data_IF_838617891840
#
_entry.id   IF_838617891840
#
_cell.length_a   1.000
_cell.length_b   1.000
_cell.length_c   1.000
_cell.angle_alpha   90.00
_cell.angle_beta   90.00
_cell.angle_gamma   90.00
#
_symmetry.space_group_name_H-M   'P 1'
#
loop_
_entity.id
_entity.type
_entity.pdbx_description
1 polymer ?
#
# COMPACT_ATOMS: atom_id res chain seq x y z
N UNK A 1 -19.55 -52.26 -37.43
CA UNK A 1 -20.21 -52.01 -35.98
C UNK A 1 -18.70 -51.74 -35.05
N UNK A 2 -18.55 -50.34 -35.31
CA UNK A 2 -17.04 -49.78 -34.70
C UNK A 2 -17.39 -49.75 -32.80
N UNK A 3 -17.42 -49.62 -31.81
CA UNK A 3 -17.77 -49.14 -30.50
C UNK A 3 -16.42 -48.08 -30.62
N UNK A 4 -16.72 -46.62 -30.40
CA UNK A 4 -16.46 -46.02 -29.66
C UNK A 4 -15.67 -45.99 -28.48
N UNK A 5 -14.52 -45.89 -28.44
CA UNK A 5 -13.38 -45.76 -27.12
C UNK A 5 -13.70 -44.43 -26.38
N UNK A 6 -14.16 -44.85 -24.87
CA UNK A 6 -14.64 -43.17 -24.07
C UNK A 6 -13.48 -43.31 -23.46
N UNK A 7 -12.31 -41.89 -24.10
CA UNK A 7 -11.59 -41.65 -23.05
C UNK A 7 -12.10 -40.74 -21.83
N UNK A 8 -11.73 -41.38 -20.26
CA UNK A 8 -12.47 -40.48 -18.89
C UNK A 8 -11.80 -39.12 -19.50
N UNK A 9 -12.63 -38.21 -18.94
CA UNK A 9 -12.32 -37.18 -18.12
C UNK A 9 -11.52 -36.87 -16.94
N UNK A 10 -9.74 -36.63 -17.20
CA UNK A 10 -9.24 -36.28 -16.38
C UNK A 10 -9.50 -34.52 -15.42
N UNK A 11 -10.32 -34.63 -15.04
CA UNK A 11 -10.73 -33.17 -13.94
C UNK A 11 -9.40 -32.83 -13.81
N UNK A 12 -8.44 -32.41 -14.41
CA UNK A 12 -7.44 -31.53 -13.65
C UNK A 12 -7.29 -30.59 -12.91
N UNK A 13 -7.57 -31.26 -11.42
CA UNK A 13 -8.00 -29.96 -10.10
C UNK A 13 -6.37 -29.44 -9.79
N UNK A 14 -6.46 -28.18 -10.57
CA UNK A 14 -5.46 -27.28 -10.37
C UNK A 14 -4.80 -26.77 -9.38
N UNK A 15 -4.18 -27.86 -8.92
CA UNK A 15 -3.25 -27.51 -7.82
C UNK A 15 -2.55 -26.27 -7.62
N UNK A 16 -3.20 -24.91 -7.58
CA UNK A 16 -2.26 -23.89 -7.40
C UNK A 16 -1.63 -23.83 -6.03
N UNK A 17 -0.99 -24.20 -5.82
CA UNK A 17 -0.30 -24.26 -4.26
C UNK A 17 -0.40 -22.59 -4.02
N UNK A 18 -1.28 -22.22 -3.41
CA UNK A 18 -1.20 -20.94 -2.22
C UNK A 18 -0.74 -21.70 -1.58
N UNK A 19 0.75 -21.06 -1.35
CA UNK A 19 1.56 -20.82 -0.44
C UNK A 19 0.92 -19.92 0.60
N UNK A 20 0.35 -20.02 1.48
CA UNK A 20 0.16 -19.57 2.42
C UNK A 20 1.42 -18.54 2.74
N UNK A 21 1.12 -17.44 2.41
CA UNK A 21 1.95 -16.36 2.37
C UNK A 21 1.83 -15.41 3.98
N UNK A 22 1.62 -16.87 4.99
CA UNK A 22 1.64 -15.88 6.19
C UNK A 22 3.26 -15.83 6.73
N UNK A 23 3.38 -14.66 6.11
CA UNK A 23 4.97 -13.54 5.84
C UNK A 23 3.81 -12.80 7.44
N UNK A 24 5.17 -13.57 8.04
CA UNK A 24 5.23 -13.09 9.81
C UNK A 24 5.26 -10.99 9.07
N UNK A 25 4.61 -10.94 9.76
CA UNK A 25 4.70 -9.28 9.85
C UNK A 25 5.65 -8.69 10.31
N UNK A 26 6.93 -8.66 9.85
CA UNK A 26 8.42 -7.79 10.63
C UNK A 26 7.34 -6.90 11.93
N UNK A 27 8.00 -7.49 13.24
CA UNK A 27 7.62 -6.93 14.32
C UNK A 27 7.70 -5.15 14.35
N UNK A 28 8.38 -4.57 13.31
CA UNK A 28 8.40 -3.21 13.23
C UNK A 28 8.74 -2.87 11.41
N UNK A 29 8.08 -2.05 10.71
CA UNK A 29 8.01 -1.82 9.84
C UNK A 29 9.43 -0.68 9.53
N UNK A 30 10.28 0.13 10.55
CA UNK A 30 11.10 0.96 10.64
C UNK A 30 12.39 0.16 10.10
N UNK A 31 12.98 1.03 9.44
CA UNK A 31 14.20 0.32 8.80
C UNK A 31 15.11 0.29 9.72
N UNK A 32 16.45 -0.55 9.83
CA UNK A 32 17.20 -0.77 10.85
C UNK A 32 18.41 -0.25 10.99
N UNK A 33 18.82 0.67 9.61
CA UNK A 33 19.91 1.54 9.61
C UNK A 33 19.02 2.75 10.04
N UNK A 34 18.46 3.48 9.20
CA UNK A 34 17.24 4.79 9.57
C UNK A 34 16.16 4.97 10.88
N UNK A 35 16.14 4.99 11.44
CA UNK A 35 15.38 4.81 12.68
C UNK A 35 15.19 5.55 13.64
N UNK A 36 16.15 6.57 13.33
CA UNK A 36 16.10 7.96 14.53
C UNK A 36 15.70 9.22 14.14
N UNK A 37 14.86 9.14 15.14
CA UNK A 37 14.23 11.36 15.29
C UNK A 37 15.05 11.69 16.14
N UNK A 38 14.70 13.06 16.22
CA UNK A 38 15.28 13.97 17.12
C UNK A 38 14.07 15.01 17.39
N UNK A 39 13.90 14.93 18.69
CA UNK A 39 13.57 16.55 19.81
C UNK A 39 14.06 16.93 20.80
N UNK A 40 14.21 18.03 20.54
CA UNK A 40 15.12 18.68 21.23
C UNK A 40 14.93 18.82 22.94
N UNK A 41 13.90 18.62 23.41
CA UNK A 41 13.74 18.14 24.79
C UNK A 41 13.39 16.59 25.32
N UNK A 42 13.67 16.07 23.75
CA UNK A 42 13.68 14.38 23.96
C UNK A 42 14.42 13.72 24.06
N UNK A 43 15.59 14.55 23.26
CA UNK A 43 16.56 13.91 22.69
C UNK A 43 16.64 12.77 21.47
N UNK A 44 17.07 11.57 21.31
CA UNK A 44 17.23 10.78 19.78
C UNK A 44 15.58 9.72 20.23
N UNK A 45 15.31 9.75 19.55
CA UNK A 45 13.79 8.59 19.67
C UNK A 45 14.65 7.72 18.82
N UNK A 46 14.44 6.18 18.83
CA UNK A 46 14.58 5.16 18.28
C UNK A 46 12.65 4.55 17.94
N UNK A 47 12.33 4.65 17.01
CA UNK A 47 11.51 4.40 15.78
C UNK A 47 11.17 2.44 15.62
N UNK A 48 12.22 1.99 15.84
CA UNK A 48 12.77 0.65 15.88
C UNK A 48 12.42 0.19 17.12
N UNK A 49 12.41 0.95 18.43
CA UNK A 49 12.19 0.59 19.73
C UNK A 49 12.81 -0.89 20.22
N UNK A 50 12.40 -1.52 20.79
CA UNK A 50 13.02 -3.19 21.40
C UNK A 50 12.79 -3.97 20.00
N UNK A 51 12.17 -3.86 18.53
CA UNK A 51 12.26 -4.22 17.43
C UNK A 51 11.06 -5.39 17.29
N UNK A 52 10.41 -5.76 18.48
CA UNK A 52 9.12 -6.77 18.89
C UNK A 52 8.23 -5.73 18.68
N UNK A 53 8.44 -4.57 19.19
CA UNK A 53 6.71 -3.67 19.51
C UNK A 53 7.34 -2.33 19.29
N UNK A 54 8.41 -2.19 17.79
CA UNK A 54 8.60 -0.90 17.26
C UNK A 54 7.53 -0.76 16.13
N UNK A 55 7.63 0.71 16.00
CA UNK A 55 6.69 1.55 15.29
C UNK A 55 6.22 0.53 14.02
N UNK A 56 5.13 0.45 13.46
CA UNK A 56 4.50 0.00 12.12
C UNK A 56 3.73 0.94 11.68
N UNK A 57 4.24 1.65 10.73
CA UNK A 57 3.77 2.03 9.24
C UNK A 57 2.74 1.83 8.78
N UNK A 58 1.14 1.42 9.00
CA UNK A 58 0.36 0.35 7.98
C UNK A 58 -0.50 1.58 6.91
N UNK A 59 -1.29 1.03 6.28
CA UNK A 59 -2.05 1.12 5.35
C UNK A 59 -3.15 2.00 6.09
N UNK A 60 -4.08 2.16 6.80
CA UNK A 60 -4.74 2.98 7.58
C UNK A 60 -4.27 4.01 9.05
N UNK A 61 -3.58 2.81 9.18
CA UNK A 61 -3.16 3.37 10.86
C UNK A 61 -1.30 2.64 10.90
N UNK A 62 -1.23 3.74 11.96
CA UNK A 62 0.30 3.64 13.01
C UNK A 62 -0.37 2.49 14.35
N UNK A 63 0.93 2.19 14.08
CA UNK A 63 0.86 1.02 15.89
C UNK A 63 2.03 0.37 16.17
N UNK A 64 2.33 -0.09 17.40
CA UNK A 64 3.15 -0.15 17.95
C UNK A 64 4.19 0.98 18.97
N UNK A 65 5.46 0.89 19.11
CA UNK A 65 6.28 2.23 19.76
C UNK A 65 7.39 2.60 19.42
N UNK A 66 7.49 3.78 19.60
CA UNK A 66 8.83 4.51 19.65
C UNK A 66 9.34 4.55 20.70
N UNK A 67 10.66 4.36 21.23
CA UNK A 67 11.44 4.25 22.58
C UNK A 67 12.40 5.96 22.52
N UNK A 68 12.31 6.41 23.77
CA UNK A 68 13.39 7.84 23.28
C UNK A 68 13.91 7.63 25.02
N UNK A 69 15.24 8.06 25.72
CA UNK A 69 16.09 7.56 26.57
C UNK A 69 15.53 8.91 27.67
N UNK A 70 14.57 9.70 27.58
CA UNK A 70 14.60 10.56 28.24
C UNK A 70 12.55 10.46 28.48
N UNK A 71 12.31 10.09 27.83
CA UNK A 71 10.85 9.75 27.98
C UNK A 71 10.46 8.41 28.21
N UNK A 72 11.00 8.03 28.00
CA UNK A 72 10.60 6.29 27.84
C UNK A 72 9.49 5.89 26.44
N UNK A 73 8.79 4.80 26.69
CA UNK A 73 8.26 4.92 25.46
C UNK A 73 6.74 5.47 25.00
N UNK A 74 6.63 5.73 24.05
CA UNK A 74 5.96 6.76 22.96
C UNK A 74 4.74 5.50 22.33
N UNK A 75 3.79 5.80 22.64
CA UNK A 75 2.58 4.45 21.25
C UNK A 75 2.12 5.32 20.18
N UNK A 76 1.80 4.96 19.46
CA UNK A 76 1.36 5.33 17.97
C UNK A 76 -0.31 4.58 17.66
N UNK A 77 -0.30 3.72 18.75
CA UNK A 77 -2.37 3.94 19.07
C UNK A 77 -2.20 2.54 19.01
N UNK A 78 -3.51 1.29 19.57
CA UNK A 78 -3.69 0.11 19.88
C UNK A 78 -3.51 -0.75 18.52
N UNK A 79 -3.46 -0.16 17.43
CA UNK A 79 -3.67 -1.28 16.49
C UNK A 79 -5.04 -1.59 15.53
N UNK A 80 -5.82 -1.05 17.05
CA UNK A 80 -6.82 -1.91 16.27
C UNK A 80 -8.29 -0.60 16.96
N UNK A 81 -8.59 0.11 15.89
CA UNK A 81 -9.55 1.51 15.81
C UNK A 81 -10.95 0.66 16.26
N UNK A 82 -11.52 1.49 16.44
CA UNK A 82 -13.08 0.95 17.14
C UNK A 82 -13.93 0.86 16.00
N UNK A 83 -13.89 1.54 14.91
CA UNK A 83 -14.54 1.65 14.05
C UNK A 83 -13.98 0.45 12.89
N UNK A 84 -13.01 -0.31 13.32
CA UNK A 84 -11.73 -1.00 12.29
C UNK A 84 -11.11 -0.64 11.26
N UNK A 85 -11.23 0.70 11.00
CA UNK A 85 -10.81 1.25 9.55
C UNK A 85 -9.60 2.29 9.95
N UNK A 86 -10.03 3.16 10.94
CA UNK A 86 -8.87 4.37 11.33
C UNK A 86 -9.14 4.71 12.73
N UNK A 87 -8.17 5.39 13.68
CA UNK A 87 -8.39 5.67 14.75
C UNK A 87 -9.86 7.37 14.55
N UNK A 88 -10.50 7.04 15.80
CA UNK A 88 -11.72 9.05 15.44
C UNK A 88 -10.69 9.42 16.35
N UNK A 89 -10.10 9.06 17.27
CA UNK A 89 -9.16 10.45 18.24
C UNK A 89 -10.66 10.96 19.17
N UNK A 90 -11.10 10.07 19.34
CA UNK A 90 -12.78 10.77 20.16
C UNK A 90 -12.74 10.77 21.55
N UNK A 91 -12.03 9.15 22.12
CA UNK A 91 -11.88 8.98 23.37
C UNK A 91 -10.24 8.62 23.64
N UNK A 92 -10.53 7.83 25.42
CA UNK A 92 -9.74 7.60 25.95
C UNK A 92 -9.27 6.10 25.13
N UNK A 93 -10.14 5.63 24.44
CA UNK A 93 -9.69 3.88 24.12
C UNK A 93 -9.90 3.85 22.59
N UNK A 94 -9.62 4.59 21.76
CA UNK A 94 -10.14 5.10 20.21
C UNK A 94 -8.92 6.56 19.87
N UNK A 95 -7.75 5.90 20.32
CA UNK A 95 -6.64 7.15 19.49
C UNK A 95 -5.54 6.59 19.05
N UNK A 96 -4.78 6.95 18.47
CA UNK A 96 -3.63 6.75 17.70
C UNK A 96 -3.39 7.55 16.26
N UNK A 97 -2.55 7.31 15.44
CA UNK A 97 -2.00 7.67 14.66
C UNK A 97 -2.49 7.80 13.31
N UNK A 98 -2.98 8.01 12.48
CA UNK A 98 -4.12 7.31 11.12
C UNK A 98 -2.76 7.88 9.46
N UNK A 99 -2.90 7.18 8.84
CA UNK A 99 -2.43 7.04 7.63
C UNK A 99 -3.04 7.44 6.64
N UNK A 100 -3.45 8.19 5.54
CA UNK A 100 -4.45 8.27 4.58
C UNK A 100 -4.22 7.77 3.33
N UNK A 101 -3.06 7.10 2.92
CA UNK A 101 -2.80 6.21 1.63
C UNK A 101 -2.02 7.47 1.12
N UNK A 102 -2.45 8.37 1.14
CA UNK A 102 -1.80 9.74 0.13
C UNK A 102 0.22 9.79 1.21
N UNK A 103 0.42 9.30 2.12
CA UNK A 103 1.69 9.19 2.97
C UNK A 103 1.34 10.26 4.44
N UNK A 104 0.37 10.82 4.20
CA UNK A 104 0.07 12.24 5.60
C UNK A 104 -0.09 11.63 6.60
N UNK A 105 0.62 11.32 7.35
CA UNK A 105 0.23 10.85 9.05
C UNK A 105 -0.77 12.36 9.94
N UNK A 106 -1.54 11.53 10.59
CA UNK A 106 -2.63 12.43 11.24
C UNK A 106 -3.04 11.79 12.96
N UNK A 107 -3.32 12.28 13.63
CA UNK A 107 -4.26 12.20 14.96
C UNK A 107 -2.86 12.41 16.21
N UNK A 108 -3.11 11.04 17.12
CA UNK A 108 -2.25 11.23 18.84
C UNK A 108 -1.19 10.14 18.79
N UNK A 109 -0.24 10.34 19.14
CA UNK A 109 0.85 9.48 19.74
C UNK A 109 0.53 9.70 21.37
N UNK A 110 0.79 8.76 22.81
CA UNK A 110 0.31 9.06 24.13
C UNK A 110 2.31 8.63 24.31
N UNK A 111 2.66 9.16 25.33
CA UNK A 111 3.92 8.83 26.02
C UNK A 111 3.74 8.87 27.72
N UNK A 112 4.41 7.97 28.62
CA UNK A 112 3.54 8.71 29.58
C UNK A 112 4.74 9.20 30.32
N UNK A 113 5.55 9.57 30.15
CA UNK A 113 6.68 10.83 30.57
C UNK A 113 6.14 11.93 29.53
N UNK A 114 5.30 11.89 28.83
CA UNK A 114 5.65 12.95 27.45
C UNK A 114 4.17 13.58 27.47
N UNK A 115 2.94 12.80 27.97
CA UNK A 115 1.51 13.11 27.09
C UNK A 115 1.32 12.98 25.81
N UNK A 116 0.67 13.83 25.03
CA UNK A 116 0.14 14.10 24.17
C UNK A 116 1.33 14.27 22.92
N UNK A 117 1.50 13.80 21.94
CA UNK A 117 2.12 14.20 21.05
C UNK A 117 1.49 14.35 19.48
N UNK A 118 1.12 15.21 18.63
CA UNK A 118 -0.19 15.76 18.38
C UNK A 118 0.65 15.68 16.60
N UNK A 119 0.14 14.53 15.80
CA UNK A 119 0.31 14.64 14.17
C UNK A 119 -0.48 15.61 13.45
N UNK A 120 -0.10 16.85 13.42
CA UNK A 120 -1.25 18.06 13.07
C UNK A 120 -0.70 18.26 11.35
N UNK A 121 -1.48 18.99 10.82
CA UNK A 121 -1.32 19.63 9.74
C UNK A 121 -0.08 20.92 9.41
N UNK A 122 0.33 21.38 10.60
CA UNK A 122 0.69 22.24 10.71
C UNK A 122 2.57 21.93 10.63
N UNK A 123 2.78 20.69 11.54
CA UNK A 123 4.03 19.81 11.03
C UNK A 123 4.00 19.49 10.06
N UNK A 124 2.95 19.02 8.98
CA UNK A 124 3.19 18.44 7.77
C UNK A 124 3.59 16.90 7.62
N UNK A 125 3.32 16.18 8.93
CA UNK A 125 4.17 15.38 9.43
C UNK A 125 3.79 13.75 8.17
N UNK A 126 4.55 13.39 7.33
CA UNK A 126 4.95 12.58 6.26
C UNK A 126 5.26 11.48 6.03
N UNK A 127 5.12 10.12 5.04
CA UNK A 127 5.87 9.16 4.77
C UNK A 127 5.74 9.18 3.46
N UNK A 128 7.28 9.34 3.02
CA UNK A 128 7.43 9.49 1.35
C UNK A 128 7.61 8.23 0.61
N UNK A 129 6.25 7.78 -0.01
CA UNK A 129 5.47 6.37 -0.50
C UNK A 129 6.94 5.88 -1.69
N UNK A 130 7.72 6.49 -2.11
CA UNK A 130 8.20 6.20 -3.03
C UNK A 130 9.72 5.43 -2.13
N UNK A 131 10.66 6.00 -1.09
CA UNK A 131 11.37 6.03 -0.31
C UNK A 131 11.17 5.65 1.12
N UNK A 132 10.38 5.56 1.38
CA UNK A 132 10.09 5.13 3.24
C UNK A 132 9.98 6.61 3.86
N UNK A 133 10.72 7.36 3.73
CA UNK A 133 11.73 8.52 4.72
C UNK A 133 10.20 9.32 5.05
N UNK A 134 10.03 9.55 6.51
CA UNK A 134 9.29 9.98 6.92
C UNK A 134 9.90 11.36 7.19
N UNK A 135 9.03 12.76 7.18
CA UNK A 135 9.45 13.97 6.65
C UNK A 135 8.44 14.74 7.70
N UNK A 136 8.62 16.25 8.29
CA UNK A 136 8.03 16.93 8.76
C UNK A 136 8.03 17.09 10.26
N UNK A 137 7.17 17.59 10.18
CA UNK A 137 7.21 17.83 12.48
C UNK A 137 6.18 17.37 13.45
N UNK A 138 6.35 16.96 14.71
CA UNK A 138 4.86 16.57 15.29
C UNK A 138 5.07 17.77 16.59
N UNK A 139 4.62 17.62 17.19
CA UNK A 139 4.14 18.48 18.02
C UNK A 139 3.88 17.94 19.67
N UNK A 140 4.61 18.18 21.00
CA UNK A 140 3.92 17.96 21.97
C UNK A 140 3.74 19.48 23.20
N UNK A 141 3.01 19.42 23.61
CA UNK A 141 2.26 20.48 24.75
C UNK A 141 3.58 20.45 25.76
N UNK A 142 4.38 19.16 26.18
CA UNK A 142 5.56 19.31 27.22
C UNK A 142 6.65 19.17 26.44
N UNK A 143 7.11 19.09 25.00
CA UNK A 143 8.18 19.34 24.84
C UNK A 143 7.92 20.21 23.58
N UNK A 144 7.18 20.15 22.95
CA UNK A 144 7.50 21.41 21.84
C UNK A 144 7.63 20.37 20.48
N UNK A 145 8.26 21.07 19.13
CA UNK A 145 8.44 20.00 17.87
C UNK A 145 9.39 19.16 18.18
N UNK A 146 9.20 18.13 17.35
CA UNK A 146 9.60 16.76 17.45
C UNK A 146 10.22 16.75 16.06
N UNK A 147 11.01 16.78 15.51
CA UNK A 147 11.50 16.48 13.97
C UNK A 147 11.81 15.35 13.36
N UNK A 148 11.08 14.67 12.27
CA UNK A 148 11.26 13.29 12.08
C UNK A 148 11.86 13.05 11.08
N UNK A 149 12.75 14.13 10.33
CA UNK A 149 13.64 13.90 9.62
C UNK A 149 14.66 15.57 9.92
N UNK A 150 16.19 14.92 10.23
CA UNK A 150 17.02 16.11 9.94
C UNK A 150 17.94 16.23 9.33
N UNK A 151 19.24 16.85 9.43
CA UNK A 151 20.98 17.14 8.36
C UNK A 151 21.58 15.91 8.44
N UNK A 152 21.29 14.84 9.77
CA UNK A 152 21.98 13.73 10.29
C UNK A 152 21.08 12.56 10.65
N UNK A 153 19.92 12.55 10.81
CA UNK A 153 19.45 11.29 10.93
C UNK A 153 17.90 11.48 10.45
N UNK A 154 17.14 10.56 9.93
CA UNK A 154 15.73 10.53 9.72
C UNK A 154 15.08 9.41 10.13
N UNK A 155 14.21 9.03 9.90
CA UNK A 155 13.45 7.88 10.20
C UNK A 155 13.03 7.26 8.57
N UNK A 156 12.55 5.79 8.42
CA UNK A 156 12.19 5.11 7.25
C UNK A 156 11.39 3.98 7.35
N UNK A 157 10.19 4.03 6.49
CA UNK A 157 9.71 2.28 6.80
C UNK A 157 10.31 1.89 5.43
N UNK A 158 10.54 0.70 5.47
CA UNK A 158 10.76 -0.22 4.69
C UNK A 158 9.99 -0.93 3.60
N UNK A 159 8.47 -0.35 4.61
CA UNK A 159 7.36 -1.33 3.85
C UNK A 159 6.38 -0.30 4.40
N UNK A 160 5.17 -0.45 3.60
CA UNK A 160 3.81 0.29 4.39
C UNK A 160 3.23 -1.36 4.66
N UNK A 161 2.92 -1.43 5.98
CA UNK A 161 2.34 -2.83 6.50
C UNK A 161 0.70 -2.88 6.03
N UNK A 162 0.42 -3.74 5.54
CA UNK A 162 -0.93 -4.44 5.42
C UNK A 162 -1.98 -4.16 6.13
N UNK A 163 -3.26 -3.39 6.28
CA UNK A 163 -4.48 -4.01 7.59
C UNK A 163 -4.56 -5.50 7.54
N UNK A 164 -4.82 -5.60 8.77
CA UNK A 164 -5.22 -7.15 9.09
C UNK A 164 -6.61 -7.45 8.23
N UNK A 165 -6.46 -9.03 8.18
CA UNK A 165 -7.12 -9.47 6.78
C UNK A 165 -7.87 -10.73 7.70
N UNK A 166 -8.61 -11.11 8.32
CA UNK A 166 -9.55 -11.63 9.46
C UNK A 166 -9.64 -12.85 8.83
N UNK A 167 -10.14 -12.64 7.60
CA UNK A 167 -10.91 -14.24 6.53
C UNK A 167 -9.95 -14.82 5.64
N UNK A 168 -8.75 -14.13 5.71
CA UNK A 168 -7.65 -14.33 5.00
C UNK A 168 -7.83 -14.64 3.39
N UNK A 169 -8.74 -13.57 2.64
CA UNK A 169 -8.84 -13.74 1.78
C UNK A 169 -8.31 -12.61 0.62
N UNK A 170 -7.04 -11.98 1.56
CA UNK A 170 -6.24 -10.90 0.39
C UNK A 170 -6.79 -9.61 0.37
N UNK A 171 -8.11 -9.36 1.10
CA UNK A 171 -8.38 -8.24 1.03
C UNK A 171 -8.55 -7.45 2.80
N UNK A 172 -7.70 -6.40 2.92
CA UNK A 172 -8.20 -5.81 4.49
C UNK A 172 -9.20 -5.62 5.10
N UNK A 173 -9.42 -5.74 5.90
CA UNK A 173 -10.38 -5.56 7.20
C UNK A 173 -11.04 -4.13 7.12
N UNK A 174 -10.29 -3.50 6.82
CA UNK A 174 -10.61 -2.01 6.80
C UNK A 174 -11.25 -1.79 5.38
N UNK A 175 -10.59 -2.01 4.22
CA UNK A 175 -11.04 -2.02 2.94
C UNK A 175 -12.44 -2.24 2.67
N UNK A 176 -12.63 -3.55 3.23
CA UNK A 176 -14.02 -4.47 3.36
C UNK A 176 -15.11 -3.30 3.86
N UNK A 177 -14.64 -3.12 5.56
CA UNK A 177 -16.03 -2.25 5.96
C UNK A 177 -15.48 -0.77 5.07
N UNK A 178 -14.73 -0.26 4.51
CA UNK A 178 -14.61 1.01 3.89
C UNK A 178 -16.11 0.74 2.75
N UNK A 179 -16.21 -0.17 1.87
CA UNK A 179 -16.99 -0.36 0.73
C UNK A 179 -17.95 -1.20 0.98
N UNK A 180 -18.20 -1.95 2.48
CA UNK A 180 -19.19 -3.04 2.48
C UNK A 180 -19.57 -2.87 4.44
N UNK A 181 -20.79 -3.47 4.37
CA UNK A 181 -20.57 -3.95 5.71
C UNK A 181 -20.44 -4.71 6.22
N UNK A 182 -19.32 -4.99 6.49
CA UNK A 182 -18.74 -6.75 6.68
C UNK A 182 -17.51 -6.81 6.53
N UNK A 183 -17.41 -8.08 6.64
CA UNK A 183 -15.98 -9.08 6.34
C UNK A 183 -16.45 -10.18 5.00
N UNK A 184 -17.04 -10.22 4.21
CA UNK A 184 -17.49 -11.17 3.74
C UNK A 184 -17.34 -11.49 2.34
N UNK A 185 -17.48 -9.90 1.38
CA UNK A 185 -17.22 -9.48 0.10
C UNK A 185 -15.70 -10.66 -0.25
N UNK A 186 -15.86 -11.32 -1.44
CA UNK A 186 -14.24 -12.04 -1.56
C UNK A 186 -13.69 -11.38 -2.49
N UNK A 187 -12.94 -11.92 -2.55
CA UNK A 187 -11.33 -11.32 -3.36
C UNK A 187 -12.06 -11.58 -5.30
N UNK A 188 -12.38 -12.44 -5.64
CA UNK A 188 -12.97 -12.64 -6.73
C UNK A 188 -14.26 -12.14 -7.33
N UNK A 189 -15.24 -11.99 -6.21
CA UNK A 189 -16.44 -11.04 -6.28
C UNK A 189 -15.86 -9.74 -7.26
N UNK A 190 -16.76 -9.71 -8.34
CA UNK A 190 -17.16 -8.08 -9.34
C UNK A 190 -18.75 -7.79 -8.75
N UNK A 191 -18.55 -6.65 -8.29
CA UNK A 191 -20.11 -6.28 -7.66
C UNK A 191 -20.84 -5.26 -8.37
N UNK A 192 -20.07 -4.56 -9.09
CA UNK A 192 -20.81 -2.99 -9.94
C UNK A 192 -20.22 -3.99 -11.52
N UNK A 193 -19.65 -4.89 -11.65
CA UNK A 193 -19.59 -5.66 -12.87
C UNK A 193 -19.00 -4.97 -14.13
N UNK A 194 -18.47 -4.24 -13.78
CA UNK A 194 -17.42 -3.54 -14.56
C UNK A 194 -15.92 -4.51 -15.01
N UNK A 195 -16.01 -5.79 -14.64
CA UNK A 195 -14.90 -7.18 -15.21
C UNK A 195 -13.59 -6.57 -14.00
N UNK A 196 -13.70 -5.51 -13.02
CA UNK A 196 -12.85 -5.64 -12.38
C UNK A 196 -13.21 -6.38 -10.99
N UNK A 197 -12.57 -7.20 -10.71
CA UNK A 197 -12.57 -8.18 -8.85
C UNK A 197 -12.13 -6.76 -7.62
N UNK A 198 -12.89 -7.20 -6.95
CA UNK A 198 -12.03 -6.89 -5.35
C UNK A 198 -10.99 -6.45 -5.19
N UNK A 199 -10.42 -8.20 -5.53
CA UNK A 199 -8.83 -7.58 -5.11
C UNK A 199 -8.08 -6.71 -6.01
N UNK A 200 -8.30 -6.85 -7.38
CA UNK A 200 -8.02 -5.57 -8.52
C UNK A 200 -8.36 -4.76 -8.25
N UNK A 201 -9.49 -4.43 -7.80
CA UNK A 201 -10.01 -2.69 -7.23
C UNK A 201 -9.16 -2.44 -5.89
N UNK A 202 -8.98 -3.68 -4.96
CA UNK A 202 -8.05 -3.00 -4.36
C UNK A 202 -6.77 -2.83 -4.15
N UNK A 203 -5.95 -3.33 -5.28
CA UNK A 203 -4.88 -2.92 -5.68
C UNK A 203 -5.14 -2.03 -7.13
N UNK A 204 -5.83 -1.36 -6.99
CA UNK A 204 -5.68 -0.53 -8.18
C UNK A 204 -6.42 1.02 -7.22
N UNK A 205 -6.79 0.84 -6.33
CA UNK A 205 -7.53 1.74 -5.67
C UNK A 205 -8.84 2.75 -5.56
N UNK A 206 -9.57 1.94 -6.41
CA UNK A 206 -11.09 2.22 -6.89
C UNK A 206 -11.51 1.93 -6.30
N UNK A 207 -12.95 2.02 -6.48
CA UNK A 207 -14.21 1.69 -5.68
C UNK A 207 -15.14 0.57 -6.19
N UNK A 208 -15.34 -0.61 -5.97
CA UNK A 208 -15.96 -1.85 -6.21
C UNK A 208 -17.80 -2.03 -6.10
N UNK A 209 -17.92 -0.50 -6.02
CA UNK A 209 -19.46 -0.56 -6.17
C UNK A 209 -19.75 0.77 -6.79
N UNK A 210 -18.44 1.23 -8.12
CA UNK A 210 -18.72 2.03 -8.64
C UNK A 210 -18.21 1.97 -10.34
N UNK A 211 -18.67 1.41 -11.16
CA UNK A 211 -18.43 0.58 -12.45
C UNK A 211 -17.95 1.84 -13.31
N UNK A 212 -17.44 2.80 -12.79
CA UNK A 212 -16.69 3.97 -13.85
C UNK A 212 -15.53 4.38 -13.20
N UNK A 213 -15.29 4.08 -12.08
CA UNK A 213 -13.86 3.71 -11.27
C UNK A 213 -13.46 2.64 -11.34
N UNK A 214 -12.43 2.22 -12.68
CA UNK A 214 -11.67 1.07 -13.05
C UNK A 214 -10.22 1.55 -13.72
N UNK A 215 -9.40 0.70 -13.32
CA UNK A 215 -8.35 0.63 -13.90
C UNK A 215 -8.34 0.37 -15.86
N UNK A 216 -8.39 1.37 -16.15
CA UNK A 216 -8.29 1.04 -17.70
C UNK A 216 -7.36 1.93 -18.22
N UNK A 217 -6.88 1.58 -19.74
CA UNK A 217 -6.25 1.95 -20.77
C UNK A 217 -7.17 3.13 -21.41
N UNK A 218 -7.15 4.21 -21.44
CA UNK A 218 -8.19 5.35 -22.19
C UNK A 218 -7.33 5.64 -23.46
N UNK A 219 -6.44 5.34 -23.44
CA UNK A 219 -5.80 5.67 -25.03
C UNK A 219 -4.52 5.29 -25.16
N UNK A 220 -4.02 4.74 -26.71
CA UNK A 220 -3.13 4.07 -27.00
C UNK A 220 -2.40 4.69 -28.68
N UNK A 221 -1.42 5.25 -28.70
CA UNK A 221 -1.15 6.14 -29.89
C UNK A 221 0.21 5.34 -30.16
N UNK A 222 0.79 5.29 -31.44
CA UNK A 222 1.66 4.30 -31.68
C UNK A 222 2.33 5.23 -33.24
N UNK A 223 3.18 5.14 -33.39
CA UNK A 223 4.21 5.72 -34.86
C UNK A 223 4.17 4.14 -35.99
N UNK A 224 4.17 4.65 -37.02
CA UNK A 224 3.69 3.26 -37.74
C UNK A 224 5.04 2.23 -37.59
N UNK A 225 5.84 2.55 -37.47
CA UNK A 225 7.27 1.83 -37.28
C UNK A 225 7.26 0.62 -35.71
N UNK A 226 6.02 1.37 -34.86
CA UNK A 226 5.99 0.56 -33.50
C UNK A 226 7.26 0.81 -32.47
N UNK A 227 7.82 1.71 -32.79
CA UNK A 227 8.78 2.03 -31.69
C UNK A 227 8.75 2.75 -30.50
N UNK A 228 7.81 3.99 -30.54
CA UNK A 228 7.74 4.58 -29.57
C UNK A 228 6.62 4.59 -29.00
N UNK A 229 5.85 3.44 -28.86
CA UNK A 229 3.99 3.61 -28.01
C UNK A 229 3.95 4.94 -26.76
N UNK A 230 2.77 5.16 -26.71
CA UNK A 230 2.58 5.74 -25.81
C UNK A 230 1.07 5.42 -25.06
N UNK A 231 1.13 4.98 -24.09
CA UNK A 231 -0.65 4.43 -23.28
C UNK A 231 -0.72 5.49 -22.32
N UNK A 232 -2.27 5.94 -22.13
CA UNK A 232 -2.77 6.75 -21.60
C UNK A 232 -3.78 5.95 -20.74
N UNK A 233 -3.88 6.18 -19.09
CA UNK A 233 -4.70 4.87 -17.95
C UNK A 233 -5.26 6.12 -17.26
N UNK A 234 -6.55 5.27 -16.50
CA UNK A 234 -6.87 5.67 -15.50
C UNK A 234 -5.63 5.40 -14.03
N UNK A 235 -5.35 6.39 -13.61
CA UNK A 235 -4.69 6.33 -11.93
C UNK A 235 -5.16 6.69 -10.74
N UNK A 236 -4.57 6.30 -9.67
CA UNK A 236 -4.74 6.98 -8.07
C UNK A 236 -3.38 7.55 -7.68
N UNK A 237 -3.52 8.79 -7.12
CA UNK A 237 -2.00 9.05 -6.30
C UNK A 237 -1.56 9.08 -5.23
N UNK A 238 -2.24 7.36 -4.58
CA UNK A 238 -2.32 6.30 -3.94
C UNK A 238 -1.28 5.73 -4.71
N UNK A 239 -1.53 4.84 -5.74
CA UNK A 239 -1.08 3.57 -5.99
C UNK A 239 0.13 4.08 -6.83
N UNK A 240 0.94 3.07 -7.72
CA UNK A 240 2.21 3.04 -8.66
C UNK A 240 1.69 2.16 -9.42
N UNK A 241 2.84 2.36 -10.75
CA UNK A 241 1.71 1.17 -12.17
C UNK A 241 3.58 0.83 -12.36
N UNK A 242 3.10 -0.28 -12.54
CA UNK A 242 4.24 -0.84 -13.57
C UNK A 242 3.36 -0.68 -15.13
N UNK A 243 4.27 -0.69 -16.68
CA UNK A 243 3.64 -0.97 -17.73
C UNK A 243 4.10 -2.43 -18.49
N UNK A 244 3.36 -2.81 -18.40
CA UNK A 244 4.32 -4.25 -19.27
C UNK A 244 3.56 -4.63 -20.54
N UNK A 245 4.37 -5.50 -21.46
CA UNK A 245 4.24 -5.88 -22.56
C UNK A 245 4.54 -7.36 -23.06
N UNK A 246 3.76 -7.24 -23.49
CA UNK A 246 3.94 -9.06 -24.12
C UNK A 246 3.74 -9.21 -26.03
N UNK A 247 4.78 -10.44 -26.28
CA UNK A 247 4.89 -10.55 -27.45
C UNK A 247 3.04 -11.58 -28.08
N UNK A 248 2.36 -12.22 -27.10
CA UNK A 248 1.42 -13.43 -27.45
C UNK A 248 0.78 -13.05 -26.28
N UNK A 249 -0.57 -13.64 -26.17
CA UNK A 249 -1.53 -13.41 -25.12
C UNK A 249 -2.00 -15.43 -25.21
N UNK A 250 -1.40 -15.98 -26.27
CA UNK A 250 -1.86 -17.18 -26.38
C UNK A 250 -1.65 -18.68 -25.61
N UNK A 251 -0.49 -18.47 -24.23
CA UNK A 251 0.19 -19.03 -23.59
C UNK A 251 -0.77 -19.52 -22.48
N UNK A 252 -1.16 -20.59 -21.93
CA UNK A 252 -1.62 -20.62 -20.50
C UNK A 252 -1.55 -19.14 -19.73
N UNK A 253 0.02 -18.91 -19.63
CA UNK A 253 -0.16 -18.10 -18.54
C UNK A 253 1.01 -16.76 -19.51
N UNK A 254 0.51 -16.12 -19.68
CA UNK A 254 1.31 -15.01 -20.50
C UNK A 254 2.38 -14.44 -20.16
N UNK A 255 3.44 -14.21 -20.56
CA UNK A 255 4.38 -13.87 -19.88
C UNK A 255 4.42 -12.15 -20.14
N UNK A 256 4.46 -11.23 -18.86
CA UNK A 256 4.73 -10.04 -19.33
C UNK A 256 6.01 -9.43 -18.69
N UNK A 257 6.45 -8.63 -19.81
CA UNK A 257 7.92 -8.11 -19.26
C UNK A 257 7.82 -6.75 -18.93
N UNK A 258 8.64 -5.79 -18.01
CA UNK A 258 8.43 -4.38 -17.86
C UNK A 258 8.70 -3.93 -19.11
N UNK A 259 8.15 -2.53 -19.43
CA UNK A 259 8.05 -1.58 -20.59
C UNK A 259 9.68 -1.08 -20.66
N UNK A 260 10.58 -1.19 -19.64
CA UNK A 260 11.64 -0.32 -19.01
C UNK A 260 11.51 1.30 -18.76
N UNK A 261 10.36 1.23 -18.07
CA UNK A 261 10.42 2.22 -17.19
C UNK A 261 10.05 2.27 -16.23
N UNK A 262 9.92 1.02 -14.95
CA UNK A 262 10.27 0.55 -14.21
C UNK A 262 9.00 1.05 -13.40
N UNK A 263 9.22 1.51 -12.46
CA UNK A 263 8.17 1.84 -11.32
C UNK A 263 7.57 3.19 -11.57
N UNK A 264 6.07 3.53 -11.76
CA UNK A 264 5.50 4.29 -12.32
C UNK A 264 4.96 5.52 -11.43
N UNK A 265 5.47 6.73 -11.17
CA UNK A 265 4.53 7.71 -10.47
C UNK A 265 3.64 8.14 -10.75
N UNK A 266 2.02 7.92 -10.52
CA UNK A 266 1.01 8.68 -11.21
C UNK A 266 1.08 10.25 -11.64
N UNK A 267 0.57 11.02 -12.83
CA UNK A 267 0.45 12.22 -13.24
C UNK A 267 -0.52 13.22 -12.17
N UNK A 268 -1.70 12.13 -11.69
CA UNK A 268 -3.17 12.46 -10.80
C UNK A 268 -4.02 11.27 -11.56
N UNK A 269 -5.39 11.63 -11.69
CA UNK A 269 -6.48 10.36 -12.31
C UNK A 269 -5.94 10.17 -13.62
N UNK A 270 -4.93 10.18 -14.54
CA UNK A 270 -4.63 9.55 -15.47
C UNK A 270 -3.43 9.73 -15.74
N UNK A 271 -2.72 8.90 -16.01
CA UNK A 271 -1.24 9.18 -16.62
C UNK A 271 -1.31 8.77 -17.78
N UNK A 272 0.31 9.54 -18.84
CA UNK A 272 0.39 8.88 -19.79
C UNK A 272 1.76 9.05 -19.82
N UNK A 273 2.58 7.53 -20.87
CA UNK A 273 3.80 7.52 -20.55
C UNK A 273 3.50 6.57 -21.97
N UNK A 274 5.23 7.50 -22.71
CA UNK A 274 5.69 6.73 -23.80
C UNK A 274 7.20 5.65 -23.45
N UNK A 275 7.85 5.30 -24.35
CA UNK A 275 8.79 3.97 -24.15
C UNK A 275 9.02 3.87 -25.24
N UNK A 276 10.12 2.89 -25.25
CA UNK A 276 11.17 2.76 -26.69
C UNK A 276 10.67 0.97 -26.50
N UNK A 277 10.08 0.92 -27.98
CA UNK A 277 9.95 -0.51 -28.20
C UNK A 277 10.56 -1.14 -29.34
N UNK A 278 10.98 -2.63 -29.71
CA UNK A 278 11.12 -3.10 -30.80
C UNK A 278 10.05 -2.97 -32.08
N UNK A 279 10.66 -3.50 -33.26
CA UNK A 279 9.18 -3.38 -34.25
C UNK A 279 8.72 -4.51 -33.67
N UNK A 280 7.66 -5.06 -34.13
CA UNK A 280 6.77 -6.68 -33.70
C UNK A 280 5.50 -6.20 -34.67
N UNK A 281 5.60 -7.52 -35.27
CA UNK A 281 4.35 -7.99 -35.78
C UNK A 281 2.89 -7.63 -35.06
N UNK A 282 3.08 -7.63 -33.98
CA UNK A 282 1.98 -8.10 -32.76
C UNK A 282 2.78 -7.58 -31.47
N UNK A 283 1.67 -6.88 -30.65
CA UNK A 283 2.37 -6.40 -28.85
C UNK A 283 1.09 -6.22 -28.05
N UNK A 284 1.15 -6.82 -26.95
CA UNK A 284 0.38 -6.35 -25.81
C UNK A 284 0.20 -5.38 -24.81
N UNK A 285 -0.40 -4.81 -24.64
CA UNK A 285 0.68 -3.71 -23.42
C UNK A 285 -0.95 -3.90 -22.31
N UNK A 286 -0.05 -3.83 -20.66
CA UNK A 286 -1.44 -3.91 -19.60
C UNK A 286 -0.60 -2.46 -18.57
N UNK A 287 -1.21 -2.36 -18.25
CA UNK A 287 -0.87 -1.41 -17.38
C UNK A 287 -1.58 -2.07 -15.57
N UNK A 288 0.01 -2.62 -14.33
CA UNK A 288 -0.59 -3.23 -13.47
C UNK A 288 -0.86 -2.35 -12.11
N UNK A 289 -1.36 -2.10 -11.51
CA UNK A 289 -1.44 -1.00 -10.05
C UNK A 289 -0.88 -1.78 -9.22
N UNK A 290 0.36 -0.92 -8.55
CA UNK A 290 0.65 -1.85 -7.16
C UNK A 290 1.03 -0.91 -6.01
N UNK A 291 0.67 -1.35 -4.93
CA UNK A 291 0.57 0.01 -3.80
C UNK A 291 1.97 0.12 -3.26
N UNK A 292 1.88 0.74 -3.06
CA UNK A 292 3.65 1.65 -2.16
C UNK A 292 4.18 1.59 -1.58
N UNK A 293 5.32 0.76 -1.41
CA UNK A 293 6.03 0.36 -0.74
C UNK A 293 5.28 -1.11 0.09
N UNK A 294 4.80 -2.00 -1.18
CA UNK A 294 4.22 -3.10 -0.76
C UNK A 294 5.39 -4.09 -0.16
N UNK A 295 5.04 -4.99 0.27
CA UNK A 295 6.24 -6.14 1.32
C UNK A 295 6.13 -7.36 0.42
#
# INVERSE_FOLDING_TARGET
>A
MKTPLKLPALALLSLAGLLPLTGLQAATTINPANKLAYGANLGWMDWRGDANNGAVIGEYICSGYIYAANVGWISLGSGTPANGIQYQNNSATDWGVNHDGLGNLRGYAWGANIGWINFEGTGAPRVDLNTGKLSGYVWSANCGWISLSNAVAHVQTDVVANGADTDGDGLPDAWERLYFDGLSPRAEDDPDGDGMNNLQEYLADTNPLNADEHLRITAFDTPPDGREPKVTWTSKPTRRYYLEKALNLDLPVPVWEDSGLGLIVPDGESTTRSFSDTSAPMRFYRVRAVKPLSP
#
